data_IF_603864539496
#
_entry.id   IF_603864539496
#
_cell.length_a   1.000
_cell.length_b   1.000
_cell.length_c   1.000
_cell.angle_alpha   90.00
_cell.angle_beta   90.00
_cell.angle_gamma   90.00
#
_symmetry.space_group_name_H-M   'P 1'
#
loop_
_entity.id
_entity.type
_entity.pdbx_description
1 polymer ?
#
# COMPACT_ATOMS: atom_id res chain seq x y z
N UNK A 1 -10.43 20.86 -12.67
CA UNK A 1 -9.32 19.70 -12.22
C UNK A 1 -9.46 20.33 -10.36
N UNK A 2 -9.64 19.17 -9.57
CA UNK A 2 -10.49 19.72 -8.13
C UNK A 2 -9.46 19.01 -7.26
N UNK A 3 -8.95 19.16 -6.13
CA UNK A 3 -8.48 18.32 -5.15
C UNK A 3 -9.29 18.31 -4.23
N UNK A 4 -8.79 17.39 -3.75
CA UNK A 4 -9.60 16.56 -2.56
C UNK A 4 -8.26 15.99 -1.23
N UNK A 5 -8.35 16.02 -0.12
CA UNK A 5 -8.18 15.42 1.13
C UNK A 5 -8.52 14.40 1.38
N UNK A 6 -8.01 13.51 1.34
CA UNK A 6 -8.47 12.03 1.78
C UNK A 6 -7.74 11.43 2.80
N UNK A 7 -7.87 11.13 4.35
CA UNK A 7 -7.53 10.71 5.77
C UNK A 7 -8.06 9.80 5.98
N UNK A 8 -7.28 8.25 5.98
CA UNK A 8 -7.39 7.10 6.09
C UNK A 8 -6.87 6.13 7.51
N UNK A 9 -7.87 5.43 8.12
CA UNK A 9 -7.39 5.12 9.23
C UNK A 9 -6.35 3.95 8.79
N UNK A 10 -5.97 2.36 9.66
CA UNK A 10 -5.23 1.62 9.01
C UNK A 10 -5.23 1.61 7.50
N UNK A 11 -4.27 1.57 6.72
CA UNK A 11 -3.68 1.13 5.56
C UNK A 11 -2.50 -0.36 5.40
N UNK A 12 -2.34 -0.99 4.36
CA UNK A 12 -1.55 -1.67 4.22
C UNK A 12 -0.52 -1.79 3.11
N UNK A 13 0.73 -1.73 3.23
CA UNK A 13 1.75 -2.02 1.98
C UNK A 13 2.11 -3.40 2.00
N UNK A 14 1.54 -4.04 0.11
CA UNK A 14 1.64 -4.92 -0.07
C UNK A 14 3.18 -5.19 -0.58
N UNK A 15 3.61 -5.58 -0.14
CA UNK A 15 4.79 -5.94 -1.72
C UNK A 15 5.15 -7.44 -2.02
N UNK A 16 5.31 -7.63 -3.31
CA UNK A 16 5.84 -9.19 -3.76
C UNK A 16 7.05 -9.03 -4.28
N UNK A 17 7.64 -10.26 -3.45
CA UNK A 17 9.33 -10.43 -3.46
C UNK A 17 9.65 -11.63 -4.28
N UNK A 18 10.37 -11.82 -4.96
CA UNK A 18 10.66 -12.82 -5.72
C UNK A 18 12.43 -12.87 -5.99
N UNK A 19 12.70 -13.94 -6.08
CA UNK A 19 14.31 -14.49 -6.25
C UNK A 19 14.00 -16.17 -6.67
N UNK A 20 14.38 -16.42 -7.45
CA UNK A 20 14.67 -17.40 -8.11
C UNK A 20 12.94 -18.22 -8.37
N UNK A 21 12.39 -19.48 -7.81
CA UNK A 21 11.26 -19.67 -7.60
C UNK A 21 10.96 -19.56 -6.14
N UNK A 22 11.45 -18.58 -5.88
CA UNK A 22 10.92 -18.06 -4.57
C UNK A 22 10.29 -16.89 -4.19
N UNK A 23 8.74 -16.73 -4.19
CA UNK A 23 7.94 -16.05 -4.17
C UNK A 23 6.89 -15.40 -2.65
N UNK A 24 7.69 -14.38 -1.68
CA UNK A 24 6.60 -13.85 -0.59
C UNK A 24 6.24 -12.91 -0.50
N UNK A 25 5.31 -12.59 0.08
CA UNK A 25 4.49 -11.28 0.14
C UNK A 25 5.53 -10.47 2.14
N UNK A 26 5.79 -9.63 1.59
CA UNK A 26 6.12 -8.79 2.91
C UNK A 26 4.20 -8.02 2.78
N UNK A 27 3.75 -8.00 4.04
CA UNK A 27 2.74 -6.42 4.87
C UNK A 27 2.96 -5.81 5.29
N UNK A 28 3.22 -4.26 5.31
CA UNK A 28 3.62 -3.25 5.98
C UNK A 28 2.18 -2.33 6.36
N UNK A 29 1.94 -2.67 8.00
CA UNK A 29 0.66 -1.59 8.26
C UNK A 29 0.95 -0.86 9.29
N UNK A 30 0.61 0.26 7.96
CA UNK A 30 0.72 1.71 8.71
C UNK A 30 -0.80 2.55 9.23
N UNK A 31 -0.68 3.49 10.11
CA UNK A 31 -1.77 4.16 10.42
C UNK A 31 -1.94 5.69 10.04
N UNK A 32 -2.56 6.49 10.27
CA UNK A 32 -2.92 7.71 9.90
C UNK A 32 -2.40 8.24 8.19
N UNK A 33 -2.53 7.76 7.02
CA UNK A 33 -2.74 8.48 5.78
C UNK A 33 -3.40 9.68 5.63
N UNK A 34 -2.48 10.24 4.97
CA UNK A 34 -3.11 11.41 4.95
C UNK A 34 -2.83 11.57 2.79
N UNK A 35 -3.98 12.25 1.67
CA UNK A 35 -3.53 11.85 0.61
C UNK A 35 -4.45 12.53 -0.14
N UNK A 36 -3.40 13.48 -1.08
CA UNK A 36 -4.10 14.23 -1.92
C UNK A 36 -4.58 13.77 -3.25
N UNK A 37 -6.05 13.58 -3.69
CA UNK A 37 -6.70 13.42 -4.56
C UNK A 37 -7.42 14.23 -5.83
N UNK A 38 -6.77 14.29 -7.14
CA UNK A 38 -7.14 15.04 -8.26
C UNK A 38 -7.97 14.42 -9.11
N UNK A 39 -8.87 15.41 -9.75
CA UNK A 39 -10.58 14.84 -9.64
C UNK A 39 -10.51 15.79 -10.97
N UNK A 40 -11.47 14.85 -12.33
CA UNK A 40 -11.35 15.89 -13.93
C UNK A 40 -12.77 16.31 -13.80
N UNK A 41 -13.57 15.76 -12.95
CA UNK A 41 -15.10 16.38 -13.09
C UNK A 41 -15.21 17.54 -12.18
N UNK A 42 -14.69 18.22 -11.29
CA UNK A 42 -14.58 19.06 -9.66
C UNK A 42 -15.95 18.30 -8.60
N UNK A 43 -16.16 17.34 -9.29
CA UNK A 43 -16.74 16.18 -7.93
C UNK A 43 -15.67 15.50 -6.84
N UNK A 44 -16.33 15.17 -6.08
CA UNK A 44 -15.82 14.31 -5.26
C UNK A 44 -15.18 12.88 -5.67
N UNK A 45 -13.99 11.94 -5.55
CA UNK A 45 -13.07 10.77 -6.13
C UNK A 45 -14.12 9.92 -5.90
N UNK A 46 -14.05 9.44 -7.25
CA UNK A 46 -14.64 7.88 -7.11
C UNK A 46 -14.07 6.61 -7.39
N UNK A 47 -14.14 6.21 -6.45
CA UNK A 47 -13.21 4.97 -5.41
C UNK A 47 -14.06 3.52 -6.35
N UNK A 48 -13.21 3.00 -6.75
CA UNK A 48 -13.70 1.41 -6.91
C UNK A 48 -13.39 0.40 -5.72
N UNK A 49 -13.85 -0.69 -5.28
CA UNK A 49 -13.71 -1.32 -4.31
C UNK A 49 -13.30 -2.78 -4.85
N UNK A 50 -12.24 -3.43 -4.35
CA UNK A 50 -11.98 -4.81 -4.57
C UNK A 50 -11.84 -5.74 -3.21
N UNK A 51 -11.56 -6.75 -3.30
CA UNK A 51 -11.26 -7.45 -2.04
C UNK A 51 -9.59 -7.52 -2.14
N UNK A 52 -9.07 -7.45 -0.43
CA UNK A 52 -7.87 -7.32 -0.53
C UNK A 52 -7.66 -8.92 -0.14
N UNK A 53 -6.22 -8.71 -1.04
CA UNK A 53 -5.38 -10.06 -0.96
C UNK A 53 -5.27 -10.69 0.45
N UNK A 54 -5.52 -12.04 0.49
CA UNK A 54 -5.41 -11.91 1.89
C UNK A 54 -6.52 -11.78 2.91
N UNK A 55 -7.82 -11.00 2.34
CA UNK A 55 -8.87 -10.74 3.27
C UNK A 55 -10.08 -11.63 3.15
N UNK A 56 -11.07 -11.29 3.84
CA UNK A 56 -12.34 -12.47 3.68
C UNK A 56 -12.85 -11.97 1.92
N UNK A 57 -12.53 -11.75 0.94
CA UNK A 57 -13.31 -11.29 0.13
C UNK A 57 -13.98 -10.61 -0.30
N UNK A 58 -14.35 -9.82 0.67
CA UNK A 58 -15.46 -8.49 0.80
C UNK A 58 -14.81 -7.57 -0.49
N UNK A 59 -15.79 -6.90 -1.24
CA UNK A 59 -15.38 -5.77 -2.41
C UNK A 59 -15.07 -4.36 -1.28
N UNK A 60 -14.64 -4.00 -0.24
CA UNK A 60 -14.75 -3.11 0.84
C UNK A 60 -13.42 -2.55 0.91
N UNK A 61 -12.21 -2.85 0.00
CA UNK A 61 -11.15 -2.34 0.11
C UNK A 61 -10.58 -1.74 -0.96
N UNK A 62 -9.67 -0.36 -1.03
CA UNK A 62 -9.09 0.49 -2.18
C UNK A 62 -7.66 0.76 -2.21
N UNK A 63 -7.30 0.04 -3.43
CA UNK A 63 -6.07 -0.18 -3.60
C UNK A 63 -5.34 1.21 -4.13
N UNK A 64 -4.62 1.84 -3.72
CA UNK A 64 -4.09 3.42 -3.77
C UNK A 64 -2.98 3.28 -5.08
N UNK A 65 -2.48 2.36 -5.01
CA UNK A 65 -1.88 2.27 -6.32
C UNK A 65 -2.83 2.42 -7.76
N UNK A 66 -4.14 1.77 -7.29
CA UNK A 66 -4.31 1.42 -8.67
C UNK A 66 -5.71 2.49 -8.76
N UNK A 67 -5.90 3.66 -8.28
CA UNK A 67 -7.47 4.33 -8.17
C UNK A 67 -6.91 5.47 -9.32
N UNK A 68 -6.19 5.58 -10.64
CA UNK A 68 -6.30 6.45 -11.64
C UNK A 68 -7.30 5.86 -12.60
N UNK A 69 -8.61 5.80 -11.88
CA UNK A 69 -9.73 5.57 -12.86
C UNK A 69 -11.00 5.93 -12.57
N UNK A 70 -11.89 5.68 -13.19
CA UNK A 70 -13.37 6.71 -13.29
C UNK A 70 -12.50 8.01 -13.14
N UNK A 71 -13.03 9.35 -12.30
CA UNK A 71 -12.79 11.02 -12.60
C UNK A 71 -11.47 10.90 -11.60
N UNK A 72 -10.78 9.98 -11.15
CA UNK A 72 -10.00 10.07 -10.56
C UNK A 72 -8.28 10.01 -11.21
N UNK A 73 -7.62 10.95 -11.34
CA UNK A 73 -6.35 11.20 -12.76
C UNK A 73 -5.04 11.23 -11.83
N UNK A 74 -4.90 11.48 -10.73
CA UNK A 74 -3.87 11.94 -9.46
C UNK A 74 -4.03 11.16 -8.78
N UNK A 75 -3.30 10.78 -7.51
CA UNK A 75 -3.38 10.37 -6.04
C UNK A 75 -1.72 11.12 -5.64
N UNK A 76 -1.50 11.69 -4.28
CA UNK A 76 -0.08 11.65 -4.07
C UNK A 76 -0.28 11.20 -2.86
N UNK A 77 1.07 10.77 -1.83
CA UNK A 77 0.81 11.11 -0.29
C UNK A 77 1.46 12.48 0.21
N UNK A 78 0.69 13.02 0.96
CA UNK A 78 0.92 14.45 1.66
C UNK A 78 1.92 13.80 3.12
N UNK A 79 0.79 13.39 3.97
CA UNK A 79 1.45 12.56 5.15
C UNK A 79 1.45 11.22 5.35
N UNK A 80 2.85 10.34 5.26
CA UNK A 80 3.50 9.35 5.81
C UNK A 80 2.36 8.56 6.74
N UNK A 81 1.85 7.43 6.97
CA UNK A 81 0.88 7.03 8.08
C UNK A 81 2.37 6.67 9.03
N UNK A 82 2.16 6.31 10.30
CA UNK A 82 2.62 5.88 11.67
C UNK A 82 2.92 3.83 11.58
N UNK A 83 3.97 3.74 11.23
CA UNK A 83 4.45 2.24 11.25
C UNK A 83 3.76 1.65 12.35
N UNK A 84 3.19 0.86 12.58
CA UNK A 84 2.46 -0.23 13.55
C UNK A 84 3.07 -1.64 13.26
N UNK A 85 2.72 -2.16 12.38
CA UNK A 85 3.41 -4.12 12.37
C UNK A 85 4.05 -4.06 10.89
N UNK A 86 4.81 -5.17 10.88
CA UNK A 86 5.27 -5.95 9.54
C UNK A 86 4.98 -7.39 9.50
N UNK A 87 4.58 -8.07 8.64
CA UNK A 87 4.79 -9.27 9.04
C UNK A 87 5.03 -10.00 7.45
N UNK A 88 5.61 -11.23 7.75
CA UNK A 88 6.32 -12.05 6.05
C UNK A 88 4.97 -13.40 5.58
N UNK A 89 4.49 -13.33 4.78
CA UNK A 89 3.99 -14.36 4.63
C UNK A 89 4.58 -15.09 3.01
N UNK A 90 4.87 -16.41 3.93
CA UNK A 90 5.73 -17.14 3.19
C UNK A 90 4.87 -18.07 2.50
N UNK A 91 5.44 -18.44 1.33
CA UNK A 91 4.79 -19.77 -0.08
C UNK A 91 4.75 -21.15 0.79
N UNK A 92 4.07 -21.96 1.10
CA UNK A 92 4.34 -23.68 1.91
C UNK A 92 5.35 -24.09 1.88
N UNK A 93 6.34 -23.76 0.70
CA UNK A 93 7.77 -24.64 0.40
C UNK A 93 8.77 -23.84 0.83
N UNK A 94 8.81 -22.65 1.30
CA UNK A 94 9.88 -22.07 1.88
C UNK A 94 10.50 -23.03 3.29
N UNK A 95 11.83 -22.88 3.22
CA UNK A 95 12.36 -23.55 4.44
C UNK A 95 12.70 -22.17 5.37
N UNK A 96 13.10 -22.66 6.70
CA UNK A 96 13.65 -21.86 7.59
C UNK A 96 14.32 -21.31 7.69
N UNK A 97 15.56 -21.71 7.00
CA UNK A 97 16.79 -20.89 6.92
C UNK A 97 16.47 -19.90 6.31
N UNK A 98 15.76 -20.33 4.83
CA UNK A 98 15.96 -19.09 3.75
C UNK A 98 14.97 -17.90 4.72
N UNK A 99 13.69 -18.18 5.20
CA UNK A 99 12.97 -17.20 6.04
C UNK A 99 13.90 -16.67 6.52
N UNK A 100 14.45 -17.27 7.47
CA UNK A 100 15.95 -16.09 8.69
C UNK A 100 16.52 -15.46 8.31
N UNK A 101 17.44 -16.34 6.88
CA UNK A 101 18.34 -14.92 5.99
C UNK A 101 17.51 -13.90 5.42
N UNK A 102 16.21 -13.70 4.57
CA UNK A 102 15.43 -12.65 4.11
C UNK A 102 15.05 -11.82 5.35
N UNK A 103 14.41 -12.04 6.50
CA UNK A 103 14.65 -11.57 7.66
C UNK A 103 15.71 -11.16 8.48
N UNK A 104 16.56 -11.57 8.09
CA UNK A 104 18.06 -11.21 8.14
C UNK A 104 18.23 -9.91 7.69
N UNK A 105 17.83 -9.99 6.30
CA UNK A 105 18.49 -9.05 4.96
C UNK A 105 17.58 -7.45 5.19
N UNK A 106 16.41 -7.99 6.00
CA UNK A 106 15.48 -7.29 5.88
C UNK A 106 16.02 -6.01 7.25
N UNK A 107 15.80 -6.54 8.14
CA UNK A 107 16.37 -6.06 9.70
C UNK A 107 17.53 -5.30 9.38
N UNK A 108 18.53 -5.79 8.64
CA UNK A 108 20.12 -4.75 8.00
C UNK A 108 20.04 -3.66 7.88
N UNK A 109 19.30 -3.87 6.72
CA UNK A 109 19.16 -2.56 5.76
C UNK A 109 18.04 -2.99 4.53
N UNK A 110 17.10 -3.26 4.92
CA UNK A 110 15.65 -3.50 4.75
C UNK A 110 15.42 -3.77 2.89
N UNK A 111 14.81 -2.29 2.14
CA UNK A 111 15.31 -3.01 0.89
C UNK A 111 16.15 -3.02 0.12
N UNK A 112 17.67 -2.01 0.23
CA UNK A 112 18.80 -2.88 0.03
C UNK A 112 19.48 -3.99 0.64
N UNK A 113 18.88 -4.55 1.53
CA UNK A 113 19.46 -6.32 2.07
C UNK A 113 19.20 -6.85 0.90
N UNK A 114 17.93 -6.60 0.88
CA UNK A 114 17.02 -7.57 -0.29
C UNK A 114 17.12 -7.58 -1.60
N UNK A 115 17.41 -6.26 -1.75
CA UNK A 115 17.80 -6.12 -3.62
C UNK A 115 19.13 -6.19 -3.90
N UNK A 116 20.17 -6.13 -2.99
CA UNK A 116 21.69 -6.52 -3.15
C UNK A 116 22.17 -7.67 -2.95
N UNK A 117 21.42 -8.68 -2.53
CA UNK A 117 21.26 -10.12 -2.33
C UNK A 117 20.12 -11.01 -3.21
N UNK A 118 19.89 -10.07 -4.79
CA UNK A 118 19.44 -10.21 -5.87
C UNK A 118 17.86 -10.62 -6.08
N UNK A 119 16.92 -10.29 -4.42
CA UNK A 119 15.61 -9.95 -4.60
C UNK A 119 15.57 -8.90 -5.57
N UNK A 120 14.01 -9.20 -5.83
CA UNK A 120 13.36 -7.80 -6.58
C UNK A 120 11.92 -7.80 -5.85
N UNK A 121 11.26 -6.59 -5.78
CA UNK A 121 10.01 -5.93 -5.93
C UNK A 121 9.23 -6.41 -6.84
N UNK A 122 8.26 -7.36 -7.14
CA UNK A 122 7.40 -6.99 -8.44
C UNK A 122 6.29 -6.43 -8.33
N UNK A 123 5.72 -6.20 -7.32
CA UNK A 123 4.43 -5.50 -6.84
C UNK A 123 4.50 -4.46 -5.59
N UNK A 124 4.41 -3.15 -5.86
CA UNK A 124 3.80 -3.04 -4.46
C UNK A 124 2.77 -2.52 -4.30
N UNK A 125 1.59 -2.78 -3.49
CA UNK A 125 0.23 -2.18 -3.65
C UNK A 125 -0.26 -1.36 -2.28
N UNK A 126 -0.89 -0.69 -2.25
CA UNK A 126 -1.56 0.05 -0.55
C UNK A 126 -3.17 -0.06 -0.63
N UNK A 127 -3.25 -0.90 0.51
CA UNK A 127 -4.53 -1.37 0.74
C UNK A 127 -5.08 0.02 1.89
N UNK A 128 -6.28 0.05 1.57
CA UNK A 128 -7.49 0.85 2.67
C UNK A 128 -8.87 -0.12 2.43
N UNK A 129 -8.96 -0.53 3.59
CA UNK A 129 -10.37 -0.75 4.01
C UNK A 129 -11.08 -0.58 4.89
N UNK A 130 -10.57 0.51 6.12
CA UNK A 130 -11.41 1.04 7.02
C UNK A 130 -11.82 2.15 6.63
N UNK A 131 -12.65 3.50 7.44
CA UNK A 131 -14.00 4.16 7.00
C UNK A 131 -12.40 5.13 6.22
N UNK A 132 -12.97 6.02 5.60
CA UNK A 132 -12.24 7.24 4.78
C UNK A 132 -12.77 8.68 5.08
N UNK A 133 -12.27 9.45 4.99
CA UNK A 133 -12.68 10.77 4.90
C UNK A 133 -12.46 11.62 3.94
N UNK A 134 -13.35 12.04 3.23
CA UNK A 134 -12.84 12.53 1.70
C UNK A 134 -13.42 14.21 1.84
N UNK A 135 -12.73 15.10 1.97
CA UNK A 135 -12.87 16.94 2.24
C UNK A 135 -12.64 17.41 1.07
N UNK A 136 -13.32 18.70 0.65
CA UNK A 136 -12.53 19.57 -0.25
C UNK A 136 -11.31 19.90 0.31
N UNK A 137 -9.92 20.52 -0.58
CA UNK A 137 -8.83 20.56 -0.38
C UNK A 137 -9.17 22.41 -1.21
N UNK A 138 -8.80 23.39 -0.60
CA UNK A 138 -8.60 24.44 -0.82
C UNK A 138 -7.26 25.50 -0.26
N UNK A 139 -6.11 25.38 -0.87
CA UNK A 139 -5.09 26.20 -0.21
C UNK A 139 -4.79 27.72 0.20
N UNK A 140 -5.98 28.28 -0.45
CA UNK A 140 -6.41 29.64 0.00
C UNK A 140 -6.91 30.15 1.33
N UNK A 141 -7.06 28.69 2.80
CA UNK A 141 -7.69 29.21 3.53
C UNK A 141 -6.75 28.82 4.53
N UNK A 142 -5.37 28.61 4.37
CA UNK A 142 -4.69 28.82 5.26
C UNK A 142 -3.92 29.88 5.21
#
# INVERSE_FOLDING_TARGET
>A
MSKWKLTTGTNEVHEEWVKGDIVFRKVTSLKSYIWYIYTSDEKPPKFEFSAVPGGDGELDSINMHDTCINNIEQVEVFEEGNFFSELFIWPEKVDKKDRENIETLWEKNSYSGLEESGWHNLETEHWIWEEISVEPYDPEFL
#
